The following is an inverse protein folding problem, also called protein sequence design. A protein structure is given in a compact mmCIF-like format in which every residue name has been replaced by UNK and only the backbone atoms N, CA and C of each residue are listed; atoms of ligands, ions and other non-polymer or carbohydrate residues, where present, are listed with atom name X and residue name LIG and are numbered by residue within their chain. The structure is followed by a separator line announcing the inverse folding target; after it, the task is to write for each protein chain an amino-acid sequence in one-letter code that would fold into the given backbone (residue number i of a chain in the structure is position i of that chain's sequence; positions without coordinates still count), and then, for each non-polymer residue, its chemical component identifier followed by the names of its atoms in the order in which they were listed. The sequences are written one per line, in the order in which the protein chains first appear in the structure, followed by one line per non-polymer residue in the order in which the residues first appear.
data_IF_844658132749
#
_entry.id   IF_844658132749
#
_cell.length_a   1.000
_cell.length_b   1.000
_cell.length_c   1.000
_cell.angle_alpha   90.00
_cell.angle_beta   90.00
_cell.angle_gamma   90.00
#
_symmetry.space_group_name_H-M   'P 1'
#
loop_
_entity.id
_entity.type
_entity.pdbx_description
1 polymer ?
#
# COMPACT_ATOMS: atom_id res chain seq x y z
N UNK A 1 13.22 6.01 15.44
CA UNK A 1 14.12 7.36 15.37
C UNK A 1 13.26 7.60 14.02
N UNK A 2 12.85 8.85 14.43
CA UNK A 2 12.04 9.47 12.69
C UNK A 2 13.36 10.69 12.36
N UNK A 3 13.47 10.52 10.83
CA UNK A 3 14.57 11.08 9.84
C UNK A 3 13.68 11.78 8.90
N UNK A 4 12.41 11.74 8.90
CA UNK A 4 11.81 13.19 7.92
C UNK A 4 12.38 14.50 7.53
N UNK A 5 12.73 14.90 8.89
CA UNK A 5 13.28 16.44 8.76
C UNK A 5 14.94 16.09 7.59
N UNK A 6 15.40 15.07 7.18
CA UNK A 6 16.39 15.19 6.56
C UNK A 6 16.26 15.05 4.90
N UNK A 7 14.71 14.46 5.20
CA UNK A 7 14.05 14.54 3.06
C UNK A 7 14.28 16.10 2.95
N UNK A 8 13.91 17.30 3.38
CA UNK A 8 13.80 18.29 2.95
C UNK A 8 15.88 18.45 2.79
N UNK A 9 16.52 18.05 3.21
CA UNK A 9 18.24 18.48 2.35
C UNK A 9 18.40 17.45 1.00
N UNK A 10 17.31 16.37 1.04
CA UNK A 10 17.58 15.96 -0.25
C UNK A 10 17.37 16.36 -1.13
N UNK A 11 16.29 17.02 -1.60
CA UNK A 11 14.92 18.22 -2.57
C UNK A 11 16.17 19.41 -2.63
N UNK A 12 17.11 19.79 -2.50
CA UNK A 12 17.66 20.99 -2.67
C UNK A 12 19.18 20.27 -3.62
N UNK A 13 19.09 19.03 -3.83
CA UNK A 13 20.25 18.45 -5.09
C UNK A 13 19.36 18.59 -6.24
N UNK A 14 20.42 19.82 -7.40
CA UNK A 14 20.25 19.18 -8.61
C UNK A 14 19.25 18.55 -9.58
N UNK A 15 19.94 16.96 -8.77
CA UNK A 15 20.05 15.66 -9.56
C UNK A 15 18.34 15.43 -9.38
N UNK A 16 17.88 15.64 -8.07
CA UNK A 16 16.85 14.90 -7.82
C UNK A 16 15.65 16.15 -8.04
N UNK A 17 15.87 17.52 -8.31
CA UNK A 17 15.00 18.51 -8.78
C UNK A 17 15.25 18.35 -10.25
N UNK A 18 15.71 17.78 -11.17
CA UNK A 18 16.02 17.21 -12.43
C UNK A 18 14.79 16.09 -12.43
N UNK A 19 14.97 14.97 -11.65
CA UNK A 19 14.11 14.31 -11.65
C UNK A 19 12.34 14.50 -11.80
N UNK A 20 12.36 15.36 -10.56
CA UNK A 20 11.15 15.66 -9.96
C UNK A 20 10.76 16.44 -11.44
N UNK A 21 11.37 17.81 -12.42
CA UNK A 21 10.91 17.80 -13.55
C UNK A 21 10.53 17.12 -14.47
N UNK A 22 11.19 16.22 -14.69
CA UNK A 22 11.18 14.79 -16.18
C UNK A 22 9.45 14.37 -15.80
N UNK A 23 9.28 13.83 -14.45
CA UNK A 23 8.38 13.32 -13.50
C UNK A 23 6.69 14.09 -14.09
N UNK A 24 7.08 15.18 -14.28
CA UNK A 24 5.98 16.21 -15.03
C UNK A 24 5.49 15.92 -16.39
N UNK A 25 5.45 15.36 -17.22
CA UNK A 25 5.28 14.68 -18.37
C UNK A 25 4.74 13.32 -18.28
N UNK A 26 3.51 13.58 -18.55
CA UNK A 26 2.61 11.98 -18.70
C UNK A 26 3.23 10.46 -19.02
N UNK A 27 3.87 10.73 -19.62
CA UNK A 27 4.99 9.49 -19.97
C UNK A 27 6.55 9.90 -19.93
N UNK A 28 7.44 9.20 -18.79
CA UNK A 28 8.24 9.37 -18.32
C UNK A 28 9.00 8.04 -18.30
N UNK A 29 10.41 7.65 -18.89
CA UNK A 29 11.20 6.31 -18.48
C UNK A 29 12.12 6.93 -18.68
N UNK A 30 13.25 6.60 -17.22
CA UNK A 30 14.47 7.12 -16.68
C UNK A 30 15.02 5.91 -15.68
N UNK A 31 16.78 5.78 -15.99
CA UNK A 31 17.76 5.17 -15.11
C UNK A 31 18.13 6.20 -14.49
N UNK A 32 17.84 5.90 -13.04
CA UNK A 32 18.69 6.41 -11.72
C UNK A 32 19.36 5.68 -11.26
N UNK A 33 20.63 5.71 -11.11
CA UNK A 33 21.91 5.12 -10.15
C UNK A 33 21.78 5.33 -8.62
N UNK A 34 21.32 4.35 -7.77
CA UNK A 34 20.58 5.08 -6.64
C UNK A 34 21.78 4.03 -5.42
N UNK A 35 22.58 4.18 -4.52
CA UNK A 35 23.13 3.36 -3.69
C UNK A 35 21.76 2.98 -2.82
N UNK A 36 21.71 1.60 -2.63
CA UNK A 36 20.99 0.90 -2.56
C UNK A 36 20.73 1.06 -0.74
N UNK A 37 21.00 1.30 0.23
CA UNK A 37 20.79 1.61 1.51
C UNK A 37 20.04 3.46 1.03
N UNK A 38 20.23 3.76 0.63
CA UNK A 38 19.73 5.60 -0.25
C UNK A 38 18.47 5.53 -0.88
N UNK A 39 17.69 4.00 -1.55
CA UNK A 39 16.58 3.70 -2.19
C UNK A 39 15.66 4.41 -1.33
N UNK A 40 15.42 3.94 0.05
CA UNK A 40 13.81 4.29 0.97
C UNK A 40 14.01 5.81 1.00
N UNK A 41 15.13 6.43 1.18
CA UNK A 41 15.41 7.86 1.11
C UNK A 41 14.96 8.76 -0.05
N UNK A 42 15.47 8.46 -1.25
CA UNK A 42 15.13 8.43 -2.17
C UNK A 42 13.50 8.43 -2.65
N UNK A 43 12.93 7.34 -2.19
CA UNK A 43 11.57 7.05 -2.56
C UNK A 43 10.46 7.69 -1.43
N UNK A 44 10.98 8.41 -0.32
CA UNK A 44 10.43 8.24 0.58
C UNK A 44 10.30 10.53 0.12
N UNK A 45 11.59 11.19 -0.43
CA UNK A 45 11.60 12.35 -0.81
C UNK A 45 11.08 12.20 -1.99
N UNK A 46 10.66 11.03 -3.03
CA UNK A 46 9.88 11.61 -4.28
C UNK A 46 8.04 11.32 -3.67
N UNK A 47 7.62 10.81 -3.00
CA UNK A 47 6.55 10.48 -2.59
C UNK A 47 6.27 11.82 -1.85
N UNK A 48 6.88 12.30 -1.19
CA UNK A 48 6.78 13.60 -0.84
C UNK A 48 6.54 14.57 -1.43
N UNK A 49 7.34 14.77 -2.71
CA UNK A 49 7.52 15.88 -3.63
C UNK A 49 6.26 15.80 -4.29
N UNK A 50 5.98 14.60 -4.98
CA UNK A 50 4.83 14.11 -5.91
C UNK A 50 3.50 13.34 -4.90
N UNK A 51 2.71 14.28 -5.36
CA UNK A 51 1.16 14.12 -4.98
C UNK A 51 0.45 13.13 -5.53
N UNK A 52 0.94 11.76 -6.22
CA UNK A 52 0.44 11.01 -7.06
C UNK A 52 0.26 9.72 -6.26
N UNK A 53 -0.11 8.59 -6.42
CA UNK A 53 -0.07 7.25 -5.91
C UNK A 53 1.56 6.17 -6.58
N UNK A 54 2.05 5.81 -5.81
CA UNK A 54 3.43 5.01 -6.77
C UNK A 54 3.88 3.76 -6.19
N UNK A 55 3.63 2.78 -6.61
CA UNK A 55 4.10 1.58 -6.66
C UNK A 55 5.57 1.25 -7.40
N UNK A 56 5.95 0.62 -6.58
CA UNK A 56 7.45 0.15 -5.91
C UNK A 56 7.48 -1.06 -6.80
N UNK A 57 7.86 -1.75 -7.43
CA UNK A 57 8.19 -3.14 -7.68
C UNK A 57 10.08 -3.63 -7.90
N UNK A 58 10.09 -4.57 -6.51
CA UNK A 58 11.63 -4.70 -6.34
C UNK A 58 11.54 -6.36 -6.84
N UNK A 59 13.11 -6.79 -7.01
CA UNK A 59 13.25 -8.27 -7.40
C UNK A 59 12.76 -9.72 -6.84
N UNK A 60 12.37 -9.02 -5.46
CA UNK A 60 12.51 -10.19 -4.82
C UNK A 60 11.77 -9.76 -3.15
N UNK A 61 10.36 -10.60 -2.41
CA UNK A 61 10.09 -10.32 -1.52
C UNK A 61 11.10 -9.57 -0.53
N UNK A 62 11.66 -10.29 0.38
CA UNK A 62 12.77 -9.74 1.16
C UNK A 62 13.08 -8.18 0.66
N UNK A 63 13.55 -8.21 -0.49
CA UNK A 63 14.01 -6.52 -1.18
C UNK A 63 12.86 -5.58 -0.95
N UNK A 64 11.53 -6.22 -1.14
CA UNK A 64 10.30 -5.40 -0.84
C UNK A 64 10.12 -5.07 0.76
N UNK A 65 9.89 -6.15 1.42
CA UNK A 65 10.00 -5.89 3.39
C UNK A 65 11.02 -4.92 3.60
N UNK A 66 12.07 -5.29 3.30
CA UNK A 66 13.80 -4.45 3.48
C UNK A 66 13.29 -2.89 3.27
N UNK A 67 12.78 -2.41 1.92
CA UNK A 67 12.30 -0.89 1.77
C UNK A 67 11.18 -0.86 2.42
N UNK A 68 10.00 -1.74 2.34
CA UNK A 68 9.05 -1.19 3.16
C UNK A 68 9.50 -0.84 4.94
N UNK A 69 9.99 -1.56 5.40
CA UNK A 69 10.57 -1.86 6.85
C UNK A 69 11.60 -0.19 7.33
N UNK A 70 12.30 0.25 5.97
CA UNK A 70 12.78 1.39 6.02
C UNK A 70 12.20 2.44 5.81
N UNK A 71 11.24 2.57 5.09
CA UNK A 71 10.27 3.79 4.93
C UNK A 71 9.88 4.05 6.09
N UNK A 72 9.25 3.39 7.29
CA UNK A 72 9.13 3.96 8.37
C UNK A 72 9.80 4.68 9.28
N UNK A 73 11.32 4.44 9.12
CA UNK A 73 12.17 5.38 9.42
C UNK A 73 12.22 6.78 9.55
N UNK A 74 11.68 7.09 7.43
CA UNK A 74 11.79 8.27 7.03
C UNK A 74 10.55 8.87 6.84
N UNK A 75 9.45 8.48 7.00
CA UNK A 75 8.09 8.75 7.01
C UNK A 75 7.33 8.91 8.14
N UNK A 76 6.26 9.92 8.27
CA UNK A 76 5.53 10.43 9.64
C UNK A 76 4.76 8.76 10.07
N UNK A 77 4.49 8.18 11.03
CA UNK A 77 3.27 7.56 11.66
C UNK A 77 2.32 6.72 11.03
N UNK A 78 1.86 8.14 10.40
CA UNK A 78 0.57 8.06 9.48
C UNK A 78 0.98 8.11 8.52
N UNK A 79 1.74 7.83 7.72
CA UNK A 79 1.46 8.01 6.63
C UNK A 79 1.29 6.91 5.54
N UNK A 80 0.21 7.15 4.65
CA UNK A 80 -0.30 5.83 3.86
C UNK A 80 0.65 5.19 2.79
N UNK A 81 1.92 4.57 3.63
CA UNK A 81 2.71 3.32 3.46
C UNK A 81 2.06 1.58 3.55
N UNK A 82 1.85 1.29 2.47
CA UNK A 82 1.48 -0.01 2.49
C UNK A 82 2.55 -0.93 1.84
N UNK A 83 2.30 -2.27 2.57
CA UNK A 83 3.29 -3.31 1.68
C UNK A 83 2.38 -4.36 1.17
N UNK A 84 2.71 -4.57 -0.47
CA UNK A 84 1.76 -5.53 -1.14
C UNK A 84 2.44 -6.93 -1.18
N UNK A 85 1.86 -7.81 -0.02
CA UNK A 85 2.80 -9.40 0.43
C UNK A 85 2.31 -10.14 -0.94
N UNK A 86 2.76 -11.35 -0.98
CA UNK A 86 3.04 -12.55 -1.58
C UNK A 86 2.30 -12.84 -1.45
N UNK A 87 1.36 -13.68 -1.78
CA UNK A 87 0.39 -14.97 -1.35
C UNK A 87 1.67 -16.28 -1.43
N UNK A 88 1.41 -16.77 -0.03
CA UNK A 88 2.97 -18.20 -0.15
C UNK A 88 1.52 -19.75 -0.21
N UNK A 89 1.28 -19.66 -1.54
CA UNK A 89 0.59 -20.46 -1.46
C UNK A 89 1.22 -22.14 -2.31
N UNK A 90 1.43 -23.09 -2.03
CA UNK A 90 2.03 -23.89 -2.57
C UNK A 90 0.99 -25.35 -2.96
N UNK A 91 1.11 -25.05 -4.67
CA UNK A 91 0.10 -25.55 -5.67
C UNK A 91 -0.37 -26.92 -4.99
N UNK A 92 -1.61 -27.83 -5.05
CA UNK A 92 -2.46 -28.68 -4.49
C UNK A 92 -2.45 -28.65 -3.08
N UNK A 93 -1.90 -27.57 -2.51
CA UNK A 93 -1.72 -27.46 -0.74
C UNK A 93 -3.40 -27.08 -0.32
N UNK A 94 -3.79 -27.85 0.64
CA UNK A 94 -5.18 -27.08 1.28
C UNK A 94 -5.25 -26.55 2.57
N UNK A 95 -4.02 -25.70 2.61
CA UNK A 95 -3.95 -24.76 3.72
C UNK A 95 -5.42 -23.62 3.74
N UNK A 96 -5.39 -23.19 4.86
CA UNK A 96 -6.44 -22.21 5.11
C UNK A 96 -5.96 -21.04 4.62
N UNK A 97 -6.01 -19.91 3.92
CA UNK A 97 -5.52 -18.98 3.17
C UNK A 97 -5.28 -18.01 4.53
N UNK A 98 -3.85 -17.31 4.68
CA UNK A 98 -3.36 -16.50 5.81
C UNK A 98 -3.91 -15.31 6.13
N UNK A 99 -4.78 -15.03 7.04
CA UNK A 99 -6.12 -14.24 6.56
C UNK A 99 -5.15 -12.73 6.89
N UNK A 100 -4.02 -12.74 7.42
CA UNK A 100 -3.11 -11.54 7.48
C UNK A 100 -2.72 -11.19 6.19
N UNK A 101 -2.14 -11.58 5.38
CA UNK A 101 -1.32 -11.35 4.18
C UNK A 101 -2.66 -11.32 3.35
N UNK A 102 -4.01 -11.57 3.28
CA UNK A 102 -5.12 -11.39 2.58
C UNK A 102 -5.91 -10.16 3.07
N UNK A 103 -6.08 -10.10 4.53
CA UNK A 103 -6.26 -8.71 4.95
C UNK A 103 -5.28 -7.15 4.11
N UNK A 104 -4.01 -7.50 4.22
CA UNK A 104 -2.91 -6.93 3.81
C UNK A 104 -2.77 -6.83 2.11
N UNK A 105 -2.96 -7.67 1.78
CA UNK A 105 -3.18 -7.11 -0.03
C UNK A 105 -4.45 -6.37 -0.04
N UNK A 106 -5.67 -6.68 0.31
CA UNK A 106 -6.79 -6.07 0.11
C UNK A 106 -6.97 -4.77 1.21
N UNK A 107 -6.01 -4.84 2.14
CA UNK A 107 -6.11 -2.62 2.45
C UNK A 107 -5.02 -1.97 1.37
N UNK A 108 -4.10 -3.08 0.87
CA UNK A 108 -3.51 -2.17 0.06
C UNK A 108 -3.99 -1.72 -1.85
N UNK A 109 -4.92 -2.66 -1.63
CA UNK A 109 -5.90 -2.59 -3.13
C UNK A 109 -6.42 -1.34 -2.95
N UNK A 110 -7.23 -1.27 -1.38
CA UNK A 110 -8.50 -0.53 -0.77
C UNK A 110 -7.70 1.08 -1.24
N UNK A 111 -6.50 1.20 -0.69
CA UNK A 111 -5.86 2.34 -0.85
C UNK A 111 -6.12 3.11 -2.24
N UNK A 112 -5.39 2.07 -3.49
CA UNK A 112 -5.33 2.87 -4.37
C UNK A 112 -6.90 3.59 -4.97
N UNK A 113 -7.58 2.70 -4.09
CA UNK A 113 -9.38 3.34 -4.54
C UNK A 113 -9.68 4.63 -3.63
N UNK A 114 -9.41 4.50 -2.45
CA UNK A 114 -10.00 5.78 -1.40
C UNK A 114 -8.78 6.37 -1.03
N UNK A 115 -8.77 7.74 -1.26
CA UNK A 115 -8.20 8.38 -0.05
C UNK A 115 -8.92 7.93 1.15
N UNK A 116 -8.49 7.55 1.88
CA UNK A 116 -9.82 6.91 3.25
C UNK A 116 -9.77 8.27 4.25
N UNK A 117 -9.98 9.33 3.72
CA UNK A 117 -9.60 10.88 4.33
C UNK A 117 -8.45 11.11 4.34
N UNK A 118 -7.31 10.78 3.47
CA UNK A 118 -5.83 10.62 3.88
C UNK A 118 -5.73 12.15 2.87
N UNK A 119 -4.75 12.82 3.37
CA UNK A 119 -4.54 14.21 2.61
C UNK A 119 -3.39 13.92 1.27
N UNK A 120 -2.71 12.31 1.81
CA UNK A 120 -1.68 12.01 0.13
C UNK A 120 -2.17 10.58 -0.46
N UNK A 121 -2.02 10.71 -1.83
CA UNK A 121 -2.06 9.25 -2.28
C UNK A 121 -0.88 8.12 -1.38
N UNK A 122 -1.53 6.85 -1.80
CA UNK A 122 -0.67 5.80 -1.12
C UNK A 122 0.76 5.62 -2.01
N UNK A 123 1.66 4.86 -0.94
CA UNK A 123 3.37 4.90 -1.52
C UNK A 123 3.04 3.16 -1.44
N UNK A 124 3.09 2.15 -2.77
CA UNK A 124 2.68 0.77 -2.02
C UNK A 124 4.57 0.35 -2.38
N UNK A 125 4.98 -0.71 -1.97
CA UNK A 125 5.98 -1.45 -2.10
C UNK A 125 5.62 -2.59 -2.68
N UNK A 126 5.90 -3.20 -3.55
CA UNK A 126 5.33 -4.82 -3.47
C UNK A 126 7.00 -5.95 -4.48
N UNK A 127 7.13 -6.66 -4.44
CA UNK A 127 7.95 -7.54 -5.52
C UNK A 127 7.21 -8.19 -6.53
N UNK A 128 8.18 -8.34 -7.53
CA UNK A 128 7.38 -8.74 -8.87
C UNK A 128 6.71 -9.78 -9.02
N UNK A 129 7.29 -10.52 -7.80
CA UNK A 129 6.06 -12.25 -8.16
C UNK A 129 4.59 -11.56 -7.47
N UNK A 130 4.53 -10.93 -5.72
CA UNK A 130 3.09 -10.29 -5.50
C UNK A 130 2.65 -9.43 -6.93
N UNK A 131 3.03 -8.50 -7.66
CA UNK A 131 2.32 -8.15 -8.27
C UNK A 131 2.33 -8.61 -9.42
N UNK A 132 2.96 -9.55 -9.38
CA UNK A 132 2.23 -10.30 -10.94
C UNK A 132 0.70 -11.76 -10.44
N UNK A 133 0.89 -11.56 -9.49
CA UNK A 133 -0.36 -12.59 -8.89
C UNK A 133 -1.68 -11.55 -9.46
N UNK A 134 -2.59 -12.43 -9.49
CA UNK A 134 -4.19 -11.69 -10.21
C UNK A 134 -4.47 -11.22 -8.79
N UNK A 135 -5.52 -10.19 -8.85
CA UNK A 135 -6.23 -9.72 -7.70
C UNK A 135 -8.07 -9.91 -7.82
N UNK A 136 -8.56 -8.87 -7.22
CA UNK A 136 -10.01 -9.04 -7.74
C UNK A 136 -10.68 -8.14 -8.97
N UNK A 137 -10.91 -8.16 -9.37
CA UNK A 137 -11.61 -7.12 -10.16
C UNK A 137 -12.22 -5.82 -9.82
N UNK A 138 -11.76 -4.94 -10.37
CA UNK A 138 -11.89 -3.62 -9.73
C UNK A 138 -13.55 -3.38 -9.22
N UNK A 139 -14.80 -3.55 -10.43
CA UNK A 139 -16.24 -3.96 -10.36
C UNK A 139 -16.29 -4.54 -9.27
N UNK A 140 -15.87 -6.14 -8.93
CA UNK A 140 -16.10 -6.80 -8.11
C UNK A 140 -16.15 -6.38 -6.81
N UNK A 141 -14.75 -5.51 -6.49
CA UNK A 141 -14.31 -4.90 -5.52
C UNK A 141 -15.18 -3.45 -4.97
N UNK A 142 -16.10 -2.84 -5.84
CA UNK A 142 -16.48 -1.91 -5.59
C UNK A 142 -17.82 -2.12 -5.17
N UNK A 143 -18.29 -3.64 -5.99
CA UNK A 143 -19.67 -3.83 -5.25
C UNK A 143 -20.22 -4.47 -4.15
N UNK A 144 -18.78 -4.98 -3.45
CA UNK A 144 -18.85 -5.72 -2.30
C UNK A 144 -18.25 -4.61 -0.86
N UNK A 145 -17.87 -3.43 -1.61
CA UNK A 145 -17.49 -2.60 -0.76
C UNK A 145 -18.38 -1.99 -0.19
N UNK A 146 -18.56 -1.96 1.60
CA UNK A 146 -19.26 -1.11 2.51
C UNK A 146 -18.44 0.21 2.76
N UNK A 147 -19.14 1.14 3.63
CA UNK A 147 -18.06 2.22 3.60
C UNK A 147 -19.20 2.91 4.88
N UNK A 148 -18.56 3.10 6.31
CA UNK A 148 -19.56 3.19 7.48
C UNK A 148 -18.90 5.06 7.26
N UNK A 149 -20.20 5.41 7.95
CA UNK A 149 -19.01 6.98 8.44
C UNK A 149 -20.18 7.52 9.34
N UNK A 150 -19.66 8.36 10.31
CA UNK A 150 -20.55 8.78 11.80
C UNK A 150 -21.68 9.37 11.09
N UNK A 151 -22.64 8.88 11.63
CA UNK A 151 -24.10 9.49 11.30
C UNK A 151 -25.21 8.89 10.47
N UNK A 152 -24.64 7.77 9.58
CA UNK A 152 -25.48 6.75 9.43
C UNK A 152 -26.25 6.47 10.11
N UNK A 153 -27.70 6.15 9.00
CA UNK A 153 -28.81 5.76 9.58
C UNK A 153 -28.88 4.04 8.60
N UNK A 154 -28.37 3.04 9.43
CA UNK A 154 -28.20 1.86 9.26
C UNK A 154 -29.33 0.88 9.98
N UNK A 155 -29.42 -0.26 8.39
CA UNK A 155 -30.49 -1.55 9.22
C UNK A 155 -29.18 -2.50 10.12
N UNK A 156 -28.97 -2.85 10.62
CA UNK A 156 -28.26 -3.54 11.39
C UNK A 156 -27.96 -4.99 11.05
N UNK A 157 -29.65 -5.84 10.52
CA UNK A 157 -29.52 -6.80 10.15
C UNK A 157 -29.11 -7.37 8.93
N UNK A 158 -29.45 -5.91 7.77
CA UNK A 158 -29.07 -5.84 6.65
C UNK A 158 -27.28 -5.69 6.88
N UNK A 159 -26.91 -4.75 7.34
CA UNK A 159 -25.40 -4.92 7.61
C UNK A 159 -24.77 -6.39 8.00
N UNK A 160 -25.45 -7.16 9.12
CA UNK A 160 -24.95 -8.15 9.09
C UNK A 160 -25.16 -9.64 8.55
N UNK A 161 -26.29 -9.33 7.31
CA UNK A 161 -26.10 -10.82 6.54
C UNK A 161 -24.96 -10.20 5.68
N UNK A 162 -24.87 -8.47 5.27
CA UNK A 162 -23.92 -8.39 4.43
C UNK A 162 -22.54 -8.77 4.73
N UNK A 163 -22.40 -8.07 5.52
CA UNK A 163 -20.30 -8.71 6.22
C UNK A 163 -20.64 -10.07 6.34
N UNK A 164 -21.36 -10.95 6.24
CA UNK A 164 -21.09 -12.64 6.51
C UNK A 164 -21.36 -12.98 5.19
N UNK A 165 -22.10 -12.39 4.36
CA UNK A 165 -22.15 -12.64 2.76
C UNK A 165 -20.05 -12.67 2.20
N UNK A 166 -19.68 -11.26 2.72
CA UNK A 166 -18.63 -11.42 2.44
C UNK A 166 -17.37 -11.85 3.38
N UNK A 167 -17.41 -12.70 3.91
CA UNK A 167 -16.96 -13.86 4.59
C UNK A 167 -16.26 -13.70 6.18
N UNK A 168 -16.57 -12.26 6.88
CA UNK A 168 -17.00 -11.84 8.04
C UNK A 168 -17.30 -13.16 9.09
N UNK A 169 -16.78 -13.26 10.10
CA UNK A 169 -17.21 -14.38 11.27
C UNK A 169 -17.39 -14.09 12.20
N UNK A 170 -18.79 -13.79 12.87
CA UNK A 170 -19.34 -13.51 13.89
C UNK A 170 -19.10 -14.13 15.42
N UNK A 171 -17.97 -13.53 15.65
CA UNK A 171 -17.27 -14.09 17.21
C UNK A 171 -17.53 -13.09 18.25
N UNK A 172 -17.49 -13.28 19.69
CA UNK A 172 -18.16 -13.12 20.84
C UNK A 172 -17.40 -11.98 20.96
N UNK A 173 -15.84 -11.84 20.83
CA UNK A 173 -14.91 -11.12 21.23
C UNK A 173 -13.92 -10.85 20.16
N UNK A 174 -13.62 -9.77 19.38
CA UNK A 174 -12.86 -10.01 17.89
C UNK A 174 -11.20 -9.45 18.28
N UNK A 175 -10.44 -10.25 18.14
CA UNK A 175 -8.93 -10.40 18.24
C UNK A 175 -8.60 -10.01 16.62
N UNK A 176 -8.25 -10.57 16.41
CA UNK A 176 -8.34 -10.70 14.67
C UNK A 176 -9.19 -10.00 13.48
N UNK A 177 -8.51 -9.44 12.88
CA UNK A 177 -9.36 -8.90 11.32
C UNK A 177 -10.04 -10.27 10.56
N UNK A 178 -11.29 -9.91 10.25
CA UNK A 178 -12.01 -11.00 9.47
C UNK A 178 -13.17 -11.61 10.14
#
# INVERSE_FOLDING_TARGET
VNLSRLLNASLETDQFAELINKLKSPRVEGMVNIYEPSISLALAALWRSVNVPILVITPNAESSRRIYDQLHTWLEPRSPIYHFSEVDEIPFERYAPDSIATHARLKTVASFRQRFGKAKYPLVVSSIQAASQSTLERTVFDDVTTTLVTRDQVDMSALTKSLVRMGYRPESTVEVPG
#
